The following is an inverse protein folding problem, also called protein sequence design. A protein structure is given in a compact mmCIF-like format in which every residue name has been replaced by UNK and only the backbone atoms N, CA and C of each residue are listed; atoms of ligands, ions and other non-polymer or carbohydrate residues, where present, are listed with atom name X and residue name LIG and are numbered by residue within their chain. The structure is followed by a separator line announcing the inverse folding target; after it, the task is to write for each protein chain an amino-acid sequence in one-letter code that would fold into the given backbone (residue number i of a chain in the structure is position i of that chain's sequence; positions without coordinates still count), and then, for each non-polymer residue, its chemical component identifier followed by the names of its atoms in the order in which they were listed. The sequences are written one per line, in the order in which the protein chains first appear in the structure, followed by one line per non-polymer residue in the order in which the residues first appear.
data_IF_986298396985
#
_entry.id   IF_986298396985
#
_cell.length_a   1.000
_cell.length_b   1.000
_cell.length_c   1.000
_cell.angle_alpha   90.00
_cell.angle_beta   90.00
_cell.angle_gamma   90.00
#
_symmetry.space_group_name_H-M   'P 1'
#
loop_
_entity.id
_entity.type
_entity.pdbx_description
1 polymer ?
#
# COMPACT_ATOMS: atom_id res chain seq x y z
N UNK A 1 10.84 -1.92 5.83
CA UNK A 1 11.93 -0.79 5.31
C UNK A 1 11.44 -0.45 3.86
N UNK A 2 11.82 0.79 3.21
CA UNK A 2 11.84 0.71 1.98
C UNK A 2 12.98 -0.17 1.24
N UNK A 3 12.96 -1.27 0.37
CA UNK A 3 13.88 -1.68 -0.15
C UNK A 3 14.21 -1.58 -1.51
N UNK A 4 13.72 -0.47 -2.41
CA UNK A 4 13.70 0.24 -3.40
C UNK A 4 13.73 1.38 -3.57
N UNK A 5 14.55 2.54 -3.94
CA UNK A 5 14.73 3.67 -4.26
C UNK A 5 14.13 4.03 -5.19
N UNK A 6 13.27 4.43 -5.86
CA UNK A 6 12.50 4.94 -7.14
C UNK A 6 12.94 6.26 -7.68
N UNK A 7 13.46 7.08 -8.00
CA UNK A 7 13.74 8.71 -8.44
C UNK A 7 12.27 8.92 -9.31
N UNK A 8 12.19 9.94 -8.98
CA UNK A 8 11.07 10.47 -9.74
C UNK A 8 11.65 10.85 -12.00
N UNK A 9 10.73 10.23 -12.23
CA UNK A 9 10.63 10.43 -13.81
C UNK A 9 9.72 11.25 -14.36
N UNK A 10 8.68 10.07 -14.98
CA UNK A 10 6.86 10.69 -15.49
C UNK A 10 5.80 10.53 -14.42
N UNK A 11 6.74 10.38 -13.02
CA UNK A 11 5.92 9.89 -12.04
C UNK A 11 6.56 10.35 -10.70
N UNK A 12 5.72 11.20 -9.86
CA UNK A 12 5.79 11.66 -8.42
C UNK A 12 5.57 10.32 -7.58
N UNK A 13 6.95 10.13 -7.13
CA UNK A 13 6.85 9.11 -5.86
C UNK A 13 7.31 9.39 -5.05
N UNK A 14 6.36 9.32 -4.09
CA UNK A 14 6.72 9.28 -2.79
C UNK A 14 6.78 7.92 -1.72
N UNK A 15 7.79 7.48 -1.29
CA UNK A 15 7.74 6.98 -0.47
C UNK A 15 8.16 6.71 1.36
N UNK A 16 7.67 6.21 1.75
CA UNK A 16 7.50 5.87 3.30
C UNK A 16 7.99 5.30 3.97
N UNK A 17 9.16 5.02 5.16
CA UNK A 17 8.81 4.17 6.11
C UNK A 17 8.44 4.15 7.09
N UNK A 18 7.99 3.08 7.46
CA UNK A 18 7.58 2.59 8.94
C UNK A 18 8.44 3.03 10.05
N UNK A 19 8.12 3.75 11.37
CA UNK A 19 9.37 4.23 12.03
C UNK A 19 10.82 5.23 12.10
N UNK A 20 10.36 5.51 10.49
CA UNK A 20 10.98 7.07 10.17
C UNK A 20 10.07 7.90 9.39
N UNK A 21 9.39 7.74 8.59
CA UNK A 21 8.46 8.53 7.97
C UNK A 21 6.97 8.90 8.59
N UNK A 22 6.44 7.51 9.08
CA UNK A 22 5.47 7.13 9.17
C UNK A 22 5.24 6.33 10.89
N UNK A 23 4.39 6.61 11.36
CA UNK A 23 4.68 5.68 12.75
C UNK A 23 3.98 4.62 13.01
N UNK A 24 3.05 4.09 11.43
CA UNK A 24 2.70 2.71 11.33
C UNK A 24 1.67 2.75 9.88
N UNK A 25 1.54 1.64 9.12
CA UNK A 25 0.92 1.55 8.03
C UNK A 25 -0.63 2.27 8.18
N UNK A 26 -1.25 1.79 9.05
CA UNK A 26 -2.60 3.02 9.14
C UNK A 26 -2.44 3.98 9.24
N UNK A 27 -1.44 4.82 9.75
CA UNK A 27 -1.42 6.04 9.56
C UNK A 27 -0.52 6.89 8.24
N UNK A 28 0.14 5.53 7.56
CA UNK A 28 0.71 6.26 6.38
C UNK A 28 -0.66 5.91 5.82
N UNK A 29 -1.57 5.21 5.69
CA UNK A 29 -2.56 4.54 4.54
C UNK A 29 -3.66 5.87 4.80
N UNK A 30 -4.06 6.39 6.00
CA UNK A 30 -5.19 7.45 6.19
C UNK A 30 -4.63 8.75 6.00
N UNK A 31 -3.48 9.30 5.75
CA UNK A 31 -2.79 10.53 5.41
C UNK A 31 -2.57 10.20 3.92
N UNK A 32 -2.26 9.45 3.12
CA UNK A 32 -2.54 9.10 1.24
C UNK A 32 -3.53 9.47 0.71
N UNK A 33 -4.95 8.92 1.53
CA UNK A 33 -6.35 9.79 0.76
C UNK A 33 -6.02 11.49 0.40
N UNK A 34 -5.30 11.88 1.10
CA UNK A 34 -5.47 13.23 1.11
C UNK A 34 -4.07 14.01 0.50
N UNK A 35 -3.16 12.87 -0.42
CA UNK A 35 -2.40 12.66 -1.05
C UNK A 35 -2.67 12.85 -2.44
N UNK A 36 -4.03 12.42 -2.26
CA UNK A 36 -4.74 12.38 -4.38
C UNK A 36 -3.49 11.81 -4.94
N UNK A 37 -3.29 10.43 -4.72
CA UNK A 37 -2.30 9.16 -5.23
C UNK A 37 -2.59 8.72 -6.48
N UNK A 38 -2.86 8.41 -7.25
CA UNK A 38 -2.93 7.54 -8.28
C UNK A 38 -2.55 5.99 -8.24
N UNK A 39 -1.66 5.87 -7.52
CA UNK A 39 -0.62 4.17 -7.73
C UNK A 39 -0.85 4.53 -5.89
N UNK A 40 -1.12 3.14 -5.36
CA UNK A 40 -0.31 2.83 -4.22
C UNK A 40 0.16 1.32 -3.67
N UNK A 41 1.03 2.00 -3.45
CA UNK A 41 1.75 0.25 -3.04
C UNK A 41 1.46 0.07 -1.71
N UNK A 42 1.05 -0.68 -0.92
CA UNK A 42 0.61 -1.46 0.46
C UNK A 42 1.68 -1.59 1.56
N UNK A 43 2.51 -2.69 0.51
CA UNK A 43 3.38 -3.69 1.21
C UNK A 43 2.85 -5.27 1.51
N UNK A 44 3.52 -5.68 2.12
CA UNK A 44 2.60 -6.69 2.77
C UNK A 44 1.49 -6.69 3.15
N UNK A 45 0.32 -7.21 3.41
CA UNK A 45 -0.99 -7.03 4.11
C UNK A 45 -0.81 -8.32 5.09
N UNK A 46 -0.88 -7.99 6.72
CA UNK A 46 -0.87 -8.75 7.41
C UNK A 46 -1.97 -8.66 8.55
N UNK A 47 -2.85 -7.44 8.17
CA UNK A 47 -3.90 -7.34 9.23
C UNK A 47 -5.22 -6.98 8.02
N UNK A 48 -6.57 -7.47 8.86
CA UNK A 48 -7.68 -7.13 8.36
C UNK A 48 -7.73 -6.04 7.93
N UNK A 49 -7.91 -4.73 8.77
CA UNK A 49 -7.55 -2.97 8.96
C UNK A 49 -7.05 -2.55 7.60
N UNK A 50 -5.61 -3.81 7.38
CA UNK A 50 -4.80 -3.02 6.34
C UNK A 50 -5.45 -3.28 4.80
N UNK A 51 -6.16 -5.03 4.84
CA UNK A 51 -7.28 -5.13 3.97
C UNK A 51 -8.03 -4.06 3.58
N UNK A 52 -8.94 -4.16 4.55
CA UNK A 52 -9.99 -2.87 4.29
C UNK A 52 -9.46 -1.54 3.44
N UNK A 53 -8.60 -0.87 4.29
CA UNK A 53 -7.54 0.02 3.49
C UNK A 53 -7.56 0.03 2.17
N UNK A 54 -6.78 -1.42 1.71
CA UNK A 54 -6.49 -1.67 -0.09
C UNK A 54 -7.68 -1.90 -0.62
N UNK A 55 -8.79 -2.30 -0.15
CA UNK A 55 -10.16 -2.70 -0.63
C UNK A 55 -10.56 -1.38 -1.09
N UNK A 56 -10.99 -0.30 -0.34
CA UNK A 56 -11.39 0.94 -0.38
C UNK A 56 -10.55 2.35 -1.41
N UNK A 57 -9.34 2.09 -1.07
CA UNK A 57 -8.50 3.13 -2.46
C UNK A 57 -8.80 2.17 -3.60
N UNK A 58 -9.21 0.67 -3.95
CA UNK A 58 -8.97 -0.13 -5.13
C UNK A 58 -10.43 0.45 -5.30
N UNK A 59 -11.40 0.48 -4.74
CA UNK A 59 -12.83 1.03 -5.57
C UNK A 59 -12.86 2.36 -5.56
N UNK A 60 -11.59 3.43 -5.00
CA UNK A 60 -12.19 4.73 -5.17
C UNK A 60 -11.52 5.02 -6.57
N UNK A 61 -11.02 4.05 -7.09
CA UNK A 61 -10.36 4.36 -8.73
C UNK A 61 -8.54 4.60 -8.65
N UNK A 62 -8.40 3.97 -7.35
CA UNK A 62 -6.81 4.05 -7.21
C UNK A 62 -6.03 2.67 -7.84
N UNK A 63 -4.96 2.90 -8.28
CA UNK A 63 -4.29 1.36 -8.93
C UNK A 63 -3.66 1.14 -7.19
N UNK A 64 -3.73 -0.31 -6.92
CA UNK A 64 -3.43 -0.95 -5.57
C UNK A 64 -2.63 -2.00 -5.74
N UNK A 65 -1.35 -2.00 -5.14
CA UNK A 65 -0.33 -3.19 -5.15
C UNK A 65 -0.52 -3.38 -3.67
N UNK A 66 -0.45 -4.41 -3.55
CA UNK A 66 0.21 -5.31 -2.25
C UNK A 66 0.44 -6.61 -2.57
N UNK A 67 1.22 -7.46 -0.91
CA UNK A 67 1.63 -8.42 -1.71
C UNK A 67 0.87 -9.10 -0.32
N UNK A 68 0.51 -10.66 -0.57
CA UNK A 68 0.29 -11.82 0.90
C UNK A 68 1.16 -13.09 0.39
N UNK A 69 1.29 -13.96 1.74
CA UNK A 69 1.51 -14.41 1.91
C UNK A 69 0.91 -16.06 1.10
N UNK A 70 1.00 -15.93 0.44
CA UNK A 70 0.13 -17.45 -0.91
C UNK A 70 0.58 -17.80 -1.86
N UNK A 71 0.61 -19.20 -1.73
CA UNK A 71 1.30 -20.22 -2.87
C UNK A 71 0.82 -19.88 -4.09
N UNK A 72 -0.54 -19.78 -4.44
CA UNK A 72 -1.20 -19.53 -5.31
C UNK A 72 -2.65 -18.95 -5.32
N UNK A 73 -3.38 -18.21 -6.59
CA UNK A 73 -4.48 -17.41 -6.50
C UNK A 73 -5.47 -17.49 -5.53
N UNK A 74 -5.63 -19.04 -5.56
CA UNK A 74 -7.07 -19.46 -4.49
C UNK A 74 -6.95 -18.93 -3.48
N UNK A 75 -5.23 -19.57 -2.81
CA UNK A 75 -5.27 -19.27 -1.14
C UNK A 75 -5.02 -17.80 -0.83
N UNK A 76 -4.85 -16.93 -2.02
CA UNK A 76 -4.86 -15.56 -1.86
C UNK A 76 -5.99 -14.89 -1.54
N UNK A 77 -7.42 -15.39 -2.18
CA UNK A 77 -8.29 -15.29 -1.91
C UNK A 77 -9.02 -15.42 -0.89
N UNK A 78 -8.93 -16.52 -0.70
CA UNK A 78 -9.28 -17.50 0.52
C UNK A 78 -8.71 -16.66 1.78
N UNK A 79 -7.65 -16.14 2.07
CA UNK A 79 -7.16 -15.41 3.43
C UNK A 79 -7.65 -14.27 3.92
#
# INVERSE_FOLDING_TARGET
PVEFVHQHDRCLVTQREVGIDTASFDVALKNSLRQAPDVILIGEIRSQETMEFAIQFAETGHLCLATLHANNANQALDR
#
